data_IF_785086905542
#
_entry.id   IF_785086905542
#
_cell.length_a   1.000
_cell.length_b   1.000
_cell.length_c   1.000
_cell.angle_alpha   90.00
_cell.angle_beta   90.00
_cell.angle_gamma   90.00
#
_symmetry.space_group_name_H-M   'P 1'
#
loop_
_entity.id
_entity.type
_entity.pdbx_description
1 polymer ?
#
# COMPACT_ATOMS: atom_id res chain seq x y z
N UNK A 1 9.20 -22.51 15.84
CA UNK A 1 7.74 -21.75 14.72
C UNK A 1 8.59 -21.74 13.30
N UNK A 2 7.87 -22.73 12.58
CA UNK A 2 8.29 -23.02 11.36
C UNK A 2 7.81 -22.22 10.32
N UNK A 3 8.30 -21.27 9.62
CA UNK A 3 7.52 -20.37 8.38
C UNK A 3 7.10 -20.87 7.27
N UNK A 4 6.37 -21.40 7.00
CA UNK A 4 5.86 -22.37 5.74
C UNK A 4 5.64 -21.82 3.96
N UNK A 5 6.92 -21.98 3.68
CA UNK A 5 6.42 -21.24 2.13
C UNK A 5 5.62 -21.71 1.31
N UNK A 6 4.75 -21.92 0.87
CA UNK A 6 4.14 -22.79 -0.22
C UNK A 6 3.85 -21.87 -1.35
N UNK A 7 4.21 -22.34 -2.39
CA UNK A 7 4.14 -22.10 -3.83
C UNK A 7 3.23 -23.05 -4.70
N UNK A 8 2.94 -23.79 -4.16
CA UNK A 8 2.08 -24.78 -5.27
C UNK A 8 0.96 -24.52 -5.46
N UNK A 9 0.57 -24.37 -6.69
CA UNK A 9 -0.83 -24.34 -7.56
C UNK A 9 -2.09 -24.03 -6.89
N UNK A 10 -2.17 -24.37 -5.46
CA UNK A 10 -3.73 -24.52 -4.79
C UNK A 10 -4.08 -22.79 -4.57
N UNK A 11 -3.64 -22.07 -4.88
CA UNK A 11 -4.05 -20.47 -4.68
C UNK A 11 -5.19 -20.19 -4.67
N UNK A 12 -6.12 -20.88 -4.92
CA UNK A 12 -7.55 -20.51 -4.63
C UNK A 12 -7.78 -20.59 -3.27
N UNK A 13 -7.39 -21.35 -2.27
CA UNK A 13 -7.69 -20.79 -0.48
C UNK A 13 -6.52 -19.86 -0.36
N UNK A 14 -5.46 -19.69 -0.75
CA UNK A 14 -4.90 -18.23 -0.12
C UNK A 14 -4.73 -17.19 -0.95
N UNK A 15 -5.93 -17.18 -1.90
CA UNK A 15 -6.37 -15.81 -2.63
C UNK A 15 -7.40 -15.25 -1.94
N UNK A 16 -8.28 -15.87 -0.77
CA UNK A 16 -9.09 -15.76 -0.14
C UNK A 16 -8.24 -14.74 1.26
N UNK A 17 -7.40 -15.02 1.76
CA UNK A 17 -6.59 -14.68 2.86
C UNK A 17 -6.44 -13.04 2.58
N UNK A 18 -5.83 -12.95 1.36
CA UNK A 18 -5.53 -11.25 0.57
C UNK A 18 -6.51 -10.92 -0.73
N UNK A 19 -6.86 -10.09 -0.38
CA UNK A 19 -7.99 -9.45 -1.15
C UNK A 19 -6.83 -8.12 -1.95
N UNK A 20 -7.27 -8.75 -3.52
CA UNK A 20 -6.03 -7.71 -4.67
C UNK A 20 -6.56 -6.41 -4.57
N UNK A 21 -7.76 -6.28 -4.08
CA UNK A 21 -8.03 -4.82 -4.09
C UNK A 21 -7.89 -3.91 -2.81
N UNK A 22 -8.04 -4.62 -1.49
CA UNK A 22 -6.84 -4.04 -0.47
C UNK A 22 -5.45 -3.16 -0.49
N UNK A 23 -5.01 -3.74 -1.70
CA UNK A 23 -3.51 -3.52 -2.10
C UNK A 23 -3.49 -2.19 -2.73
N UNK A 24 -2.08 -1.09 -2.43
CA UNK A 24 -1.87 -0.52 -3.84
C UNK A 24 -0.42 -0.15 -3.61
N UNK A 25 0.52 0.24 -5.18
CA UNK A 25 1.25 0.26 -5.68
C UNK A 25 1.35 2.04 -5.40
N UNK A 26 2.52 2.51 -4.71
CA UNK A 26 2.40 3.99 -4.37
C UNK A 26 4.06 4.36 -5.48
N UNK A 27 4.21 4.86 -6.28
CA UNK A 27 5.22 4.48 -7.38
C UNK A 27 5.61 6.95 -7.22
N UNK A 28 7.18 6.68 -7.18
CA UNK A 28 7.28 8.12 -7.46
C UNK A 28 7.52 8.96 -6.00
N UNK A 29 7.87 7.97 -4.81
CA UNK A 29 8.06 9.16 -3.93
C UNK A 29 9.20 9.75 -3.90
N UNK A 30 9.37 10.82 -3.36
CA UNK A 30 10.18 11.76 -3.68
C UNK A 30 11.24 11.36 -2.73
N UNK A 31 12.99 11.26 -2.87
CA UNK A 31 13.91 10.81 -2.23
C UNK A 31 13.89 11.58 -0.58
N UNK A 32 13.49 12.80 -0.81
CA UNK A 32 13.32 13.27 1.05
C UNK A 32 12.09 12.84 1.48
N UNK A 33 11.09 12.14 0.73
CA UNK A 33 10.18 12.14 1.61
C UNK A 33 10.19 10.95 2.83
N UNK A 34 9.75 10.68 4.00
CA UNK A 34 10.41 10.17 5.10
C UNK A 34 8.93 8.68 5.30
N UNK A 35 9.95 7.71 4.78
CA UNK A 35 8.56 6.32 5.14
C UNK A 35 8.12 6.33 6.22
N UNK A 36 8.13 6.54 7.19
CA UNK A 36 7.49 6.84 8.64
C UNK A 36 6.45 8.11 8.71
N UNK A 37 6.35 8.94 7.80
CA UNK A 37 5.48 9.73 7.04
C UNK A 37 4.30 9.62 6.08
N UNK A 38 5.08 8.36 4.91
CA UNK A 38 4.02 7.69 4.36
C UNK A 38 3.11 6.93 5.06
N UNK A 39 3.92 5.59 5.71
CA UNK A 39 3.05 4.74 6.79
C UNK A 39 2.00 5.74 7.58
N UNK A 40 2.28 6.48 8.24
CA UNK A 40 1.32 7.39 9.37
C UNK A 40 -0.09 8.29 8.45
N UNK A 41 0.44 8.35 6.89
CA UNK A 41 -0.64 8.50 6.35
C UNK A 41 -1.15 7.40 5.97
N UNK A 42 -1.14 6.85 5.61
CA UNK A 42 -2.04 5.21 5.33
C UNK A 42 -2.70 4.63 6.03
N UNK A 43 -2.12 4.86 7.78
CA UNK A 43 -2.96 4.42 9.13
C UNK A 43 -4.20 5.33 9.11
N UNK A 44 -3.74 6.58 8.78
CA UNK A 44 -5.62 6.98 8.52
C UNK A 44 -6.29 6.81 8.34
N UNK A 45 -6.20 6.15 7.10
CA UNK A 45 -7.52 5.43 6.19
C UNK A 45 -7.77 3.90 6.93
N UNK A 46 -7.00 3.19 7.30
CA UNK A 46 -7.26 1.86 8.19
C UNK A 46 -6.09 1.27 8.28
N UNK A 47 -6.32 -0.67 9.40
CA UNK A 47 -5.77 -0.69 9.28
C UNK A 47 -4.42 -1.56 7.91
N UNK A 48 -2.90 -1.19 8.46
CA UNK A 48 -2.36 -1.75 7.48
C UNK A 48 -1.72 -3.23 7.69
N UNK A 49 -1.91 -4.24 6.71
CA UNK A 49 -1.58 -5.76 6.46
C UNK A 49 -0.07 -5.50 6.91
N UNK A 50 0.31 -5.11 5.21
CA UNK A 50 1.79 -5.11 4.78
C UNK A 50 2.38 -3.90 4.31
N UNK A 51 3.48 -3.29 4.76
CA UNK A 51 4.18 -2.45 4.16
C UNK A 51 5.51 -2.76 3.88
N UNK A 52 5.66 -2.34 2.59
CA UNK A 52 7.10 -2.54 1.89
C UNK A 52 7.22 -1.53 1.05
N UNK A 53 7.95 -0.82 1.65
CA UNK A 53 8.90 0.71 1.35
C UNK A 53 10.04 0.30 0.87
N UNK A 54 10.63 1.41 -0.39
CA UNK A 54 11.88 0.86 -1.12
C UNK A 54 12.28 2.41 -1.18
N UNK A 55 13.66 2.76 -0.47
CA UNK A 55 13.97 4.31 -1.15
C UNK A 55 14.81 4.21 -2.44
N UNK A 56 14.65 5.22 -3.45
CA UNK A 56 15.06 5.00 -4.99
C UNK A 56 15.87 6.18 -4.91
N UNK A 57 17.18 6.73 -5.66
CA UNK A 57 17.60 8.01 -6.09
C UNK A 57 16.62 8.04 -7.18
N UNK A 58 16.98 10.11 -7.30
CA UNK A 58 15.95 10.67 -8.60
C UNK A 58 14.05 10.45 -8.45
N UNK A 59 13.62 10.62 -7.12
CA UNK A 59 12.31 10.89 -6.79
C UNK A 59 11.60 9.34 -7.29
N UNK A 60 12.29 8.32 -7.77
CA UNK A 60 11.59 6.96 -8.21
C UNK A 60 11.56 6.30 -6.95
N UNK A 61 11.57 6.18 -5.42
CA UNK A 61 10.73 5.83 -4.35
C UNK A 61 9.68 5.12 -4.70
N UNK A 62 9.25 3.99 -3.92
CA UNK A 62 7.88 3.10 -3.84
C UNK A 62 7.72 2.46 -3.33
N UNK A 63 6.36 2.05 -2.71
CA UNK A 63 6.06 1.39 -1.80
C UNK A 63 4.58 0.51 -1.98
N UNK A 64 4.68 -0.53 -1.31
CA UNK A 64 3.43 -1.41 -1.69
C UNK A 64 2.75 -1.63 0.20
N UNK A 65 1.80 -0.67 -0.16
CA UNK A 65 0.77 -1.09 1.28
C UNK A 65 -0.40 -1.62 0.84
N UNK A 66 -0.75 -2.53 1.82
CA UNK A 66 -1.97 -3.84 1.80
C UNK A 66 -2.96 -3.28 3.43
N UNK A 67 -3.97 -2.97 3.12
CA UNK A 67 -4.88 -2.55 3.74
C UNK A 67 -5.80 -3.68 4.42
N UNK A 68 -6.42 -3.62 5.55
CA UNK A 68 -7.06 -4.58 6.20
C UNK A 68 -8.52 -4.52 5.14
N UNK A 69 -9.11 -3.64 4.43
CA UNK A 69 -10.30 -3.42 3.73
C UNK A 69 -10.01 -2.74 2.78
N UNK A 70 -10.97 -3.01 1.44
CA UNK A 70 -10.98 -2.49 0.05
C UNK A 70 -11.37 -0.74 0.56
N UNK A 71 -12.07 -0.77 1.78
CA UNK A 71 -12.60 0.66 2.18
C UNK A 71 -11.77 1.54 2.14
N UNK A 72 -10.41 1.70 2.91
CA UNK A 72 -9.04 1.99 3.34
C UNK A 72 -9.10 2.57 1.80
N UNK A 73 -8.30 1.94 0.92
CA UNK A 73 -7.91 2.33 -0.33
C UNK A 73 -8.75 3.04 -1.19
N UNK A 74 -9.97 2.67 -1.31
CA UNK A 74 -11.17 3.73 -1.88
C UNK A 74 -11.07 5.52 -1.06
N UNK A 75 -10.99 5.31 0.03
CA UNK A 75 -11.21 6.51 1.06
C UNK A 75 -9.46 7.54 0.83
N UNK A 76 -8.33 6.71 0.73
CA UNK A 76 -6.84 7.18 0.21
C UNK A 76 -7.42 7.80 -1.10
N UNK A 77 -7.58 6.92 -2.63
CA UNK A 77 -7.71 7.48 -3.49
C UNK A 77 -8.66 8.66 -3.62
N UNK A 78 -9.63 8.54 -2.90
CA UNK A 78 -10.72 9.40 -2.66
C UNK A 78 -10.06 11.14 -2.67
N UNK A 79 -9.60 11.09 -1.55
CA UNK A 79 -8.54 11.92 -0.63
C UNK A 79 -7.83 12.35 -1.43
N UNK A 80 -6.85 11.80 -2.12
CA UNK A 80 -5.26 12.25 -3.41
C UNK A 80 -6.04 12.93 -4.20
N UNK A 81 -7.10 12.24 -4.61
CA UNK A 81 -7.79 13.05 -5.79
C UNK A 81 -8.33 14.22 -5.79
N UNK A 82 -8.85 14.05 -4.41
CA UNK A 82 -9.53 15.63 -3.93
C UNK A 82 -8.53 16.52 -4.04
N UNK A 83 -7.17 16.33 -3.57
CA UNK A 83 -6.29 16.96 -3.11
C UNK A 83 -5.46 17.68 -4.51
N UNK A 84 -5.22 16.55 -5.35
CA UNK A 84 -5.19 17.21 -6.60
C UNK A 84 -5.72 18.06 -7.70
N UNK A 85 -7.27 18.14 -7.37
CA UNK A 85 -8.29 18.85 -8.19
C UNK A 85 -8.44 20.02 -7.16
N UNK A 86 -7.86 20.10 -5.98
CA UNK A 86 -8.38 21.76 -5.92
C UNK A 86 -7.04 22.63 -5.87
N UNK A 87 -5.54 22.25 -6.48
CA UNK A 87 -4.75 22.69 -7.01
C UNK A 87 -4.29 22.83 -8.56
N UNK A 88 -5.88 23.01 -9.49
CA UNK A 88 -5.81 23.73 -10.88
C UNK A 88 -6.86 24.67 -10.26
#
# INVERSE_FOLDING_TARGET
MAISISSDGNLKSRLDLIDPLSRIFISNIPTKFSKAKLKKICEKYGGIEVYVFQDADCDMGWALVGFSSRRSVKKLIRHIHRSRVAVE
#
